data_IF_620580582378
#
_entry.id   IF_620580582378
#
_cell.length_a   1.000
_cell.length_b   1.000
_cell.length_c   1.000
_cell.angle_alpha   90.00
_cell.angle_beta   90.00
_cell.angle_gamma   90.00
#
_symmetry.space_group_name_H-M   'P 1'
#
loop_
_entity.id
_entity.type
_entity.pdbx_description
1 polymer ?
#
# COMPACT_ATOMS: atom_id res chain seq x y z
N UNK A 1 -15.11 -5.74 4.43
CA UNK A 1 -16.94 -5.52 3.51
C UNK A 1 -16.71 -4.25 2.97
N UNK A 2 -16.68 -3.99 1.63
CA UNK A 2 -17.45 -2.61 1.36
C UNK A 2 -18.67 -2.65 0.94
N UNK A 3 -19.39 -1.45 1.58
CA UNK A 3 -20.83 -1.21 1.57
C UNK A 3 -21.56 -0.05 0.95
N UNK A 4 -22.06 -0.02 0.11
CA UNK A 4 -23.04 1.15 -1.00
C UNK A 4 -23.77 1.23 -0.51
N UNK A 5 -24.03 2.72 -0.33
CA UNK A 5 -24.64 3.65 0.01
C UNK A 5 -25.42 4.95 -1.08
N UNK A 6 -26.66 4.88 -0.42
CA UNK A 6 -27.10 5.98 -1.57
C UNK A 6 -26.49 7.38 -1.07
N UNK A 7 -26.83 8.55 -1.39
CA UNK A 7 -26.25 9.80 -1.09
C UNK A 7 -27.23 10.35 -0.01
N UNK A 8 -28.87 9.94 0.12
CA UNK A 8 -29.30 9.76 1.63
C UNK A 8 -29.10 8.62 2.34
N UNK A 9 -27.99 8.15 2.65
CA UNK A 9 -27.34 7.34 2.79
C UNK A 9 -28.51 5.82 3.50
N UNK A 10 -29.24 5.60 2.42
CA UNK A 10 -29.82 4.28 2.27
C UNK A 10 -28.65 3.11 1.76
N UNK A 11 -28.77 1.95 2.79
CA UNK A 11 -28.24 1.14 2.01
C UNK A 11 -28.59 -0.18 1.28
N UNK A 12 -27.72 0.70 -0.05
CA UNK A 12 -28.26 -0.45 -1.42
C UNK A 12 -27.80 -1.75 -1.84
N UNK A 13 -26.37 -2.15 -1.65
CA UNK A 13 -25.80 -3.31 -1.64
C UNK A 13 -24.36 -3.25 -0.99
N UNK A 14 -23.63 -4.49 -0.88
CA UNK A 14 -22.56 -4.77 -0.66
C UNK A 14 -21.43 -6.08 -1.01
N UNK A 15 -20.06 -5.55 -1.42
CA UNK A 15 -19.21 -6.81 -1.34
C UNK A 15 -18.69 -7.19 -0.23
N UNK A 16 -18.20 -8.66 -0.19
CA UNK A 16 -17.47 -8.92 0.72
C UNK A 16 -16.59 -10.05 0.37
N UNK A 17 -15.00 -10.01 0.63
CA UNK A 17 -13.97 -10.37 0.62
C UNK A 17 -14.00 -11.59 1.19
N UNK A 18 -13.70 -12.95 1.05
CA UNK A 18 -13.84 -14.03 2.25
C UNK A 18 -12.54 -14.85 1.68
N UNK A 19 -11.60 -15.61 2.24
CA UNK A 19 -10.78 -16.79 1.79
C UNK A 19 -9.67 -16.94 1.34
N UNK A 20 -9.28 -15.53 1.28
CA UNK A 20 -7.78 -14.89 0.97
C UNK A 20 -6.81 -15.30 1.71
N UNK A 21 -6.25 -16.18 1.74
CA UNK A 21 -4.88 -16.59 2.61
C UNK A 21 -5.07 -16.45 4.08
N UNK A 22 -6.26 -16.04 4.16
CA UNK A 22 -6.08 -15.50 5.68
C UNK A 22 -7.37 -16.42 5.93
N UNK A 23 -7.66 -16.62 7.47
CA UNK A 23 -8.72 -17.31 7.95
C UNK A 23 -9.35 -16.49 9.06
N UNK A 24 -8.98 -15.26 9.32
CA UNK A 24 -9.29 -14.41 9.94
C UNK A 24 -9.79 -13.01 8.79
N UNK A 25 -10.83 -12.24 9.53
CA UNK A 25 -10.86 -10.98 8.62
C UNK A 25 -10.26 -9.82 9.02
N UNK A 26 -10.05 -8.95 8.41
CA UNK A 26 -8.85 -8.33 8.23
C UNK A 26 -9.17 -7.16 9.81
N UNK A 27 -8.01 -7.15 11.01
CA UNK A 27 -8.64 -6.62 11.94
C UNK A 27 -7.82 -5.68 12.29
N UNK A 28 -6.77 -5.23 11.65
CA UNK A 28 -5.44 -4.18 11.49
C UNK A 28 -4.46 -3.94 10.39
N UNK A 29 -4.72 -2.51 10.33
CA UNK A 29 -3.90 -1.72 8.74
C UNK A 29 -4.73 -0.84 8.32
N UNK A 30 -3.83 -0.46 7.47
CA UNK A 30 -3.77 0.66 6.39
C UNK A 30 -4.94 0.45 5.44
N UNK A 31 -5.80 1.25 5.02
CA UNK A 31 -6.57 1.25 4.20
C UNK A 31 -6.85 2.45 2.96
N UNK A 32 -6.87 2.43 1.89
CA UNK A 32 -6.86 2.95 0.91
C UNK A 32 -7.73 2.69 -0.41
N UNK A 33 -8.31 3.37 -1.40
CA UNK A 33 -9.09 3.20 -2.53
C UNK A 33 -8.83 4.37 -3.32
N UNK A 34 -8.90 4.18 -4.77
CA UNK A 34 -9.28 4.80 -5.60
C UNK A 34 -10.18 4.24 -6.47
N UNK A 35 -10.83 5.49 -7.21
CA UNK A 35 -11.48 5.32 -8.15
C UNK A 35 -11.87 5.65 -9.65
N UNK A 36 -12.30 5.10 -10.64
CA UNK A 36 -11.89 5.25 -12.05
C UNK A 36 -12.55 4.28 -12.69
N UNK A 37 -13.65 4.97 -13.49
CA UNK A 37 -14.94 4.34 -14.48
C UNK A 37 -15.71 3.42 -13.95
N UNK A 38 -16.07 3.79 -12.81
CA UNK A 38 -16.98 2.61 -11.99
C UNK A 38 -16.37 1.20 -11.27
N UNK A 39 -15.25 1.73 -11.79
CA UNK A 39 -14.00 0.51 -10.42
C UNK A 39 -13.76 0.83 -9.35
N UNK A 40 -13.79 0.65 -8.11
CA UNK A 40 -13.36 0.93 -6.85
C UNK A 40 -11.98 0.36 -6.20
N UNK A 41 -10.45 0.90 -6.38
CA UNK A 41 -9.46 -0.11 -6.45
C UNK A 41 -8.95 0.10 -4.92
N UNK A 42 -8.96 -0.96 -4.54
CA UNK A 42 -8.67 -1.43 -2.64
C UNK A 42 -7.71 -1.66 -2.20
N UNK A 43 -6.98 -1.12 -1.40
CA UNK A 43 -5.32 -1.46 -0.80
C UNK A 43 -5.77 -1.46 1.11
N UNK A 44 -5.31 -2.47 1.32
CA UNK A 44 -5.40 -2.92 2.78
C UNK A 44 -4.33 -3.47 3.26
N UNK A 45 -4.14 -3.64 4.55
CA UNK A 45 -3.49 -5.05 4.83
C UNK A 45 -4.43 -5.85 5.54
N UNK A 46 -3.35 -6.86 6.14
CA UNK A 46 -4.33 -8.26 6.96
C UNK A 46 -3.55 -9.13 7.27
N UNK A 47 -3.81 -10.10 7.99
CA UNK A 47 -3.06 -10.98 8.87
C UNK A 47 -3.06 -12.39 8.08
N UNK A 48 -2.00 -12.98 8.01
CA UNK A 48 -2.09 -14.33 7.41
C UNK A 48 -1.28 -15.16 8.79
N UNK A 49 -2.25 -16.02 8.69
CA UNK A 49 -2.20 -17.26 9.89
C UNK A 49 -1.47 -18.74 9.48
N UNK A 50 -0.98 -18.29 8.00
CA UNK A 50 -0.40 -19.82 7.70
C UNK A 50 0.66 -19.40 7.09
N UNK A 51 1.51 -19.38 7.09
CA UNK A 51 2.73 -18.97 6.95
C UNK A 51 3.64 -20.28 6.73
N UNK A 52 4.39 -20.70 5.27
CA UNK A 52 4.93 -21.89 5.27
C UNK A 52 6.17 -21.71 6.34
N UNK A 53 6.85 -20.66 7.13
CA UNK A 53 7.87 -20.80 8.01
C UNK A 53 6.99 -21.01 9.69
N UNK A 54 5.85 -20.78 9.83
CA UNK A 54 5.45 -21.33 10.97
C UNK A 54 4.92 -19.89 11.40
N UNK A 55 5.35 -18.24 11.03
CA UNK A 55 5.01 -17.43 11.43
C UNK A 55 3.57 -16.76 11.24
N UNK A 56 2.92 -16.04 11.94
CA UNK A 56 1.62 -15.08 11.56
C UNK A 56 2.75 -13.81 10.71
N UNK A 57 2.41 -13.45 9.18
CA UNK A 57 2.40 -12.39 8.55
C UNK A 57 0.98 -11.46 8.42
N UNK A 58 1.77 -9.94 8.60
CA UNK A 58 0.55 -9.50 7.40
C UNK A 58 0.95 -9.28 6.15
N UNK A 59 0.02 -8.61 5.54
CA UNK A 59 0.10 -9.21 4.14
C UNK A 59 -0.65 -8.12 3.28
N UNK A 60 -0.18 -7.34 2.92
CA UNK A 60 -1.28 -5.59 1.57
C UNK A 60 -1.89 -6.74 0.72
N UNK A 61 -2.85 -6.53 1.04
CA UNK A 61 -4.55 -6.99 -0.09
C UNK A 61 -4.81 -5.92 -0.89
N UNK A 62 -4.99 -6.66 -2.12
CA UNK A 62 -5.86 -5.42 -2.93
C UNK A 62 -6.19 -6.29 -4.02
N UNK A 63 -7.49 -5.55 -4.41
CA UNK A 63 -8.61 -5.89 -5.16
C UNK A 63 -9.67 -5.24 -5.50
N UNK A 64 -10.70 -5.66 -6.45
CA UNK A 64 -10.97 -4.23 -7.12
C UNK A 64 -12.76 -4.73 -6.69
N UNK A 65 -13.18 -3.54 -6.97
CA UNK A 65 -14.87 -3.86 -6.36
C UNK A 65 -15.48 -2.87 -7.56
N UNK A 66 -16.77 -3.60 -8.49
CA UNK A 66 -17.07 -2.86 -9.67
C UNK A 66 -18.24 -2.31 -8.86
N UNK A 67 -18.51 -0.99 -9.08
CA UNK A 67 -19.65 -0.21 -8.44
C UNK A 67 -21.11 -0.48 -8.96
N UNK A 68 -21.23 -0.67 -10.32
CA UNK A 68 -22.57 -1.38 -10.45
C UNK A 68 -23.16 -2.36 -9.93
N UNK A 69 -22.51 -3.53 -9.98
CA UNK A 69 -23.30 -5.08 -9.22
C UNK A 69 -22.30 -5.11 -7.83
N UNK A 70 -21.75 -4.47 -7.11
CA UNK A 70 -20.77 -4.86 -6.34
C UNK A 70 -19.75 -6.29 -5.87
N UNK A 71 -19.37 -6.43 -7.30
CA UNK A 71 -18.59 -7.86 -7.80
C UNK A 71 -17.61 -7.38 -7.40
N UNK A 72 -16.37 -8.64 -7.01
CA UNK A 72 -15.29 -8.60 -6.96
C UNK A 72 -14.10 -9.09 -7.44
N UNK A 73 -13.38 -8.72 -7.85
CA UNK A 73 -12.16 -8.79 -9.17
C UNK A 73 -11.45 -8.93 -8.35
N UNK A 74 -10.03 -9.34 -9.08
CA UNK A 74 -8.86 -9.52 -9.27
C UNK A 74 -8.03 -9.39 -7.38
N UNK A 75 -8.35 -10.34 -6.80
CA UNK A 75 -8.13 -9.98 -5.69
C UNK A 75 -6.93 -11.22 -5.41
N UNK A 76 -6.16 -9.96 -4.81
CA UNK A 76 -4.20 -10.31 -4.90
C UNK A 76 -4.17 -10.53 -3.36
N UNK A 77 -4.11 -11.44 -2.74
CA UNK A 77 -4.61 -11.82 -1.25
C UNK A 77 -2.86 -12.52 -1.02
N UNK A 78 -2.00 -12.87 -2.17
CA UNK A 78 -0.38 -13.24 -2.20
C UNK A 78 0.45 -12.07 -2.09
N UNK A 79 0.85 -11.60 -1.12
CA UNK A 79 2.07 -10.95 -0.66
C UNK A 79 2.71 -10.01 -1.64
N UNK A 80 2.38 -8.88 -2.07
CA UNK A 80 2.91 -8.27 -2.69
C UNK A 80 4.39 -7.69 -2.55
N UNK A 81 5.00 -8.71 -2.29
CA UNK A 81 6.17 -8.45 -2.72
C UNK A 81 6.92 -9.58 -3.87
N UNK A 82 6.97 -8.95 -4.92
CA UNK A 82 7.75 -10.41 -6.02
C UNK A 82 8.52 -10.59 -5.61
N UNK A 83 9.60 -9.97 -5.13
CA UNK A 83 11.56 -9.85 -4.91
C UNK A 83 11.80 -11.60 -3.83
N UNK A 84 11.05 -11.03 -2.93
CA UNK A 84 11.48 -12.31 -2.11
C UNK A 84 10.48 -13.09 -1.16
N UNK A 85 9.29 -13.19 -1.64
CA UNK A 85 7.59 -14.00 -1.46
C UNK A 85 7.43 -13.49 -0.16
N UNK A 86 8.59 -12.84 1.04
CA UNK A 86 7.72 -12.37 2.25
C UNK A 86 7.15 -11.24 2.04
N UNK A 87 6.23 -11.18 3.39
CA UNK A 87 5.04 -10.21 3.21
C UNK A 87 5.26 -9.28 4.08
N UNK A 88 5.41 -7.96 3.27
CA UNK A 88 5.44 -6.88 4.12
C UNK A 88 4.22 -5.71 4.30
N UNK A 89 3.77 -6.10 5.89
CA UNK A 89 2.32 -5.25 5.88
C UNK A 89 2.29 -3.70 5.57
N UNK A 90 1.51 -2.96 5.33
CA UNK A 90 1.87 -1.79 5.49
C UNK A 90 1.23 -0.97 6.82
N UNK A 91 1.90 -0.06 7.34
CA UNK A 91 0.45 0.68 8.43
C UNK A 91 -0.04 1.68 7.83
N UNK A 92 0.52 2.04 6.63
CA UNK A 92 -0.22 3.27 5.95
C UNK A 92 0.23 3.06 4.45
N UNK A 93 -0.83 3.22 3.92
CA UNK A 93 -0.92 3.39 2.25
C UNK A 93 -2.01 4.31 1.50
N UNK A 94 -1.25 4.72 0.66
CA UNK A 94 -2.19 5.75 -0.09
C UNK A 94 -2.16 5.37 -1.50
N UNK A 95 -3.34 5.79 -2.42
CA UNK A 95 -3.39 5.41 -3.95
C UNK A 95 -4.03 5.96 -4.35
N UNK A 96 -3.62 6.56 -6.18
CA UNK A 96 -4.41 7.20 -6.99
C UNK A 96 -4.63 6.09 -8.02
N UNK A 97 -5.49 7.17 -9.14
CA UNK A 97 -5.02 6.55 -10.56
C UNK A 97 -4.37 7.96 -11.62
N UNK A 98 -3.38 7.21 -12.31
CA UNK A 98 -2.86 8.64 -12.92
C UNK A 98 -3.55 8.36 -13.46
N UNK A 99 -2.74 9.23 -14.76
CA UNK A 99 -3.84 10.32 -15.77
C UNK A 99 -3.95 9.08 -17.08
N UNK A 100 -2.57 8.27 -16.94
CA UNK A 100 -2.75 6.88 -17.94
C UNK A 100 -3.27 5.81 -17.65
N UNK A 101 -4.21 5.89 -16.84
CA UNK A 101 -4.94 5.37 -15.86
C UNK A 101 -4.38 3.74 -15.03
N UNK A 102 -2.86 4.61 -14.49
CA UNK A 102 -2.26 3.16 -13.73
C UNK A 102 -2.16 2.97 -12.54
N UNK A 103 -2.87 2.01 -12.15
CA UNK A 103 -2.93 2.25 -10.43
C UNK A 103 -1.35 2.21 -9.95
N UNK A 104 -1.17 3.40 -8.70
CA UNK A 104 -0.04 3.93 -8.45
C UNK A 104 -0.50 3.96 -6.70
N UNK A 105 0.48 3.20 -5.99
CA UNK A 105 0.08 3.30 -4.49
C UNK A 105 1.50 3.50 -3.49
N UNK A 106 1.45 3.87 -2.63
CA UNK A 106 2.58 3.98 -1.58
C UNK A 106 2.41 3.23 -0.73
N UNK A 107 3.35 2.45 0.04
CA UNK A 107 2.99 2.05 1.07
C UNK A 107 4.17 1.94 2.01
N UNK A 108 4.19 1.54 3.33
CA UNK A 108 4.92 1.94 4.57
C UNK A 108 5.21 0.65 5.00
N UNK A 109 6.38 -0.31 4.83
CA UNK A 109 6.60 -1.38 4.91
C UNK A 109 7.84 -1.45 6.07
N UNK A 110 7.17 -2.51 6.84
CA UNK A 110 8.36 -2.48 8.00
C UNK A 110 9.11 -4.03 7.70
N UNK A 111 8.95 -4.74 6.73
CA UNK A 111 10.07 -5.77 6.46
C UNK A 111 10.40 -6.05 5.02
N UNK A 112 9.93 -6.39 4.20
CA UNK A 112 10.13 -6.78 2.78
C UNK A 112 9.38 -5.89 1.58
N UNK A 113 9.77 -4.87 1.27
CA UNK A 113 10.94 -3.95 1.90
C UNK A 113 10.60 -3.05 3.29
N UNK A 114 11.53 -2.80 3.93
CA UNK A 114 11.39 -2.02 5.17
C UNK A 114 11.92 -0.37 4.84
N UNK A 115 10.63 -0.05 4.81
CA UNK A 115 10.59 1.81 3.89
C UNK A 115 8.83 2.20 3.36
N UNK A 116 9.91 3.27 2.38
CA UNK A 116 8.19 3.84 1.79
C UNK A 116 8.72 2.99 0.32
N UNK A 117 7.87 2.57 -0.15
CA UNK A 117 7.88 1.78 -1.58
C UNK A 117 6.53 2.66 -2.21
N UNK A 118 6.81 2.68 -3.37
CA UNK A 118 5.94 2.80 -4.47
C UNK A 118 5.91 2.00 -5.58
N UNK A 119 4.57 1.53 -5.74
CA UNK A 119 4.34 0.88 -6.90
C UNK A 119 3.67 1.66 -7.55
N UNK A 120 3.95 1.00 -9.04
CA UNK A 120 2.78 1.65 -10.34
C UNK A 120 2.62 0.26 -10.94
N UNK A 121 1.34 -0.14 -11.45
CA UNK A 121 0.79 -1.15 -11.92
C UNK A 121 0.17 -1.12 -13.15
N UNK A 122 1.02 -1.50 -14.31
CA UNK A 122 0.35 -1.11 -15.84
C UNK A 122 -0.76 -2.30 -15.79
N UNK A 123 -1.78 -0.96 -16.19
CA UNK A 123 -2.94 -1.99 -16.02
C UNK A 123 -3.74 -1.54 -14.88
N UNK A 124 -5.73 -2.14 -15.11
CA UNK A 124 -6.18 -1.26 -13.77
C UNK A 124 -6.22 -3.36 -13.11
N UNK A 125 -5.57 -4.17 -13.02
CA UNK A 125 -5.67 -5.25 -12.34
C UNK A 125 -4.96 -5.65 -11.22
N UNK A 126 -3.99 -4.20 -10.77
CA UNK A 126 -3.74 -4.11 -8.85
C UNK A 126 -2.72 -5.10 -8.86
N UNK A 127 -2.32 -5.91 -9.53
CA UNK A 127 -1.70 -7.39 -9.18
C UNK A 127 -0.31 -7.60 -9.54
N UNK A 128 -0.02 -6.76 -10.41
CA UNK A 128 1.50 -7.06 -10.57
C UNK A 128 1.70 -5.00 -11.15
N UNK A 129 3.02 -4.49 -10.63
CA UNK A 129 3.54 -3.69 -10.68
C UNK A 129 5.08 -3.82 -10.93
N UNK A 130 5.37 -2.30 -11.16
CA UNK A 130 6.92 -2.25 -10.79
C UNK A 130 6.98 -1.27 -9.29
N UNK A 131 8.60 -2.30 -8.65
CA UNK A 131 8.25 -1.47 -7.58
C UNK A 131 9.22 -0.59 -7.44
N UNK A 132 9.54 0.13 -6.64
CA UNK A 132 10.76 1.32 -6.30
C UNK A 132 10.48 1.67 -4.69
N UNK A 133 11.51 1.15 -4.10
CA UNK A 133 12.36 1.75 -2.65
C UNK A 133 12.13 3.24 -2.80
N UNK A 134 11.33 4.00 -2.27
CA UNK A 134 11.90 5.08 -2.34
C UNK A 134 12.75 5.68 -0.88
N UNK A 135 12.62 5.55 0.27
CA UNK A 135 13.15 5.47 1.07
C UNK A 135 13.34 4.54 2.11
N UNK A 136 14.13 3.70 2.66
CA UNK A 136 14.96 2.49 3.98
C UNK A 136 14.31 3.69 5.08
N UNK A 137 13.82 2.38 5.93
CA UNK A 137 13.57 2.81 7.17
C UNK A 137 14.70 2.15 8.43
N UNK A 138 15.57 2.98 9.53
CA UNK A 138 16.02 2.29 10.09
C UNK A 138 15.28 1.27 10.89
N UNK A 139 16.34 0.41 11.71
CA UNK A 139 15.52 -0.74 12.70
C UNK A 139 15.75 -2.60 11.99
N UNK A 140 15.39 -3.27 12.61
CA UNK A 140 15.54 -4.52 12.01
C UNK A 140 13.73 -4.65 11.56
N UNK A 141 13.92 -6.35 10.49
CA UNK A 141 13.48 -6.07 9.58
C UNK A 141 12.11 -6.70 10.76
N UNK A 142 10.85 -6.47 9.99
CA UNK A 142 9.73 -6.71 11.34
C UNK A 142 9.62 -6.58 12.31
N UNK A 143 10.01 -5.54 12.57
CA UNK A 143 10.17 -4.50 13.87
C UNK A 143 8.79 -3.40 13.72
N UNK A 144 7.89 -3.62 14.05
CA UNK A 144 6.48 -2.54 14.18
C UNK A 144 7.05 -0.89 14.02
N UNK A 145 7.91 -1.02 15.03
CA UNK A 145 7.94 0.79 15.13
C UNK A 145 9.28 1.56 13.97
N UNK A 146 8.96 2.06 13.31
CA UNK A 146 10.07 2.53 12.23
C UNK A 146 10.49 3.58 12.32
N UNK A 147 10.04 4.63 13.40
CA UNK A 147 10.29 5.83 13.09
C UNK A 147 9.95 6.67 12.00
N UNK A 148 8.77 6.31 11.15
CA UNK A 148 8.87 6.94 9.97
C UNK A 148 7.13 6.87 9.96
N UNK A 149 6.63 7.50 8.57
CA UNK A 149 5.27 7.40 8.38
C UNK A 149 5.11 8.34 6.91
N UNK A 150 4.59 7.07 6.02
CA UNK A 150 4.00 8.09 4.95
C UNK A 150 2.56 8.51 4.79
N UNK A 151 2.69 9.87 3.81
CA UNK A 151 2.12 11.02 4.07
C UNK A 151 1.58 11.91 3.04
N UNK A 152 1.98 11.45 1.98
CA UNK A 152 1.71 12.13 0.58
C UNK A 152 1.70 11.28 -0.66
N UNK A 153 1.09 10.85 -1.81
CA UNK A 153 1.06 11.09 -3.19
C UNK A 153 0.54 12.12 -4.08
N UNK A 154 1.14 11.92 -4.95
CA UNK A 154 0.71 12.83 -6.08
C UNK A 154 1.14 12.52 -7.00
N UNK A 155 0.15 12.66 -8.41
CA UNK A 155 0.57 13.19 -9.40
C UNK A 155 1.15 14.14 -9.91
N UNK A 156 2.00 14.18 -11.04
CA UNK A 156 2.30 15.37 -11.95
C UNK A 156 2.63 14.88 -13.06
N UNK A 157 2.88 15.78 -14.21
CA UNK A 157 3.17 16.18 -15.17
C UNK A 157 4.16 14.49 -15.97
N UNK A 158 5.04 14.84 -15.45
CA UNK A 158 6.29 13.90 -15.38
C UNK A 158 6.65 12.86 -14.50
N UNK A 159 5.81 12.60 -13.33
CA UNK A 159 5.95 11.65 -12.45
C UNK A 159 5.10 11.60 -11.25
N UNK A 160 5.82 11.67 -10.17
CA UNK A 160 5.04 10.84 -8.58
C UNK A 160 5.74 11.98 -7.89
N UNK A 161 4.65 12.63 -7.01
CA UNK A 161 5.69 12.90 -5.82
C UNK A 161 5.01 12.23 -4.59
N UNK A 162 6.08 11.56 -3.86
CA UNK A 162 5.88 11.07 -2.29
C UNK A 162 6.25 11.95 -1.44
N UNK A 163 5.50 12.01 0.05
CA UNK A 163 5.99 12.60 1.09
C UNK A 163 6.12 11.90 2.08
N UNK A 164 6.99 11.38 3.00
CA UNK A 164 7.34 11.21 4.08
C UNK A 164 7.71 11.49 5.18
N UNK A 165 8.11 10.87 6.66
CA UNK A 165 8.73 11.56 7.60
C UNK A 165 9.20 10.75 7.86
N UNK A 166 10.61 10.93 8.67
CA UNK A 166 11.59 9.66 9.46
C UNK A 166 12.44 10.61 10.47
N UNK A 167 13.01 9.69 10.99
CA UNK A 167 14.22 10.20 12.11
C UNK A 167 15.46 10.17 11.24
N UNK A 168 15.81 10.00 10.46
CA UNK A 168 16.89 9.93 9.46
C UNK A 168 17.68 8.53 9.49
N UNK A 169 19.00 8.54 9.11
CA UNK A 169 20.39 7.57 8.76
C UNK A 169 20.75 7.56 9.94
N UNK A 170 20.63 7.09 11.12
CA UNK A 170 21.99 7.05 12.01
C UNK A 170 20.84 7.25 13.23
N UNK A 171 19.50 7.21 13.43
CA UNK A 171 18.29 7.57 14.34
C UNK A 171 18.77 6.32 15.27
N UNK A 172 18.87 7.18 16.72
CA UNK A 172 18.75 6.44 17.97
C UNK A 172 18.14 5.29 18.21
N UNK A 173 18.17 4.42 19.15
CA UNK A 173 17.25 3.18 19.25
C UNK A 173 16.09 3.74 19.77
N UNK A 174 15.29 5.07 20.02
CA UNK A 174 14.31 5.52 20.07
C UNK A 174 13.43 6.06 19.01
N UNK A 175 13.09 5.41 18.09
CA UNK A 175 12.58 5.77 16.77
C UNK A 175 11.44 6.60 17.27
N UNK A 176 10.93 6.20 18.15
CA UNK A 176 9.29 7.13 18.72
C UNK A 176 9.49 8.48 19.09
N UNK A 177 11.22 8.88 19.86
CA UNK A 177 11.26 10.00 20.44
C UNK A 177 11.94 11.22 19.33
N UNK A 178 12.55 10.25 18.82
CA UNK A 178 13.67 11.35 17.67
C UNK A 178 12.61 12.36 16.63
N UNK A 179 13.27 13.39 16.56
CA UNK A 179 13.01 14.29 15.80
C UNK A 179 12.73 13.81 14.59
N UNK A 180 12.06 13.64 13.64
CA UNK A 180 11.05 13.27 12.05
C UNK A 180 11.71 14.50 11.59
N UNK A 181 11.82 14.47 10.54
CA UNK A 181 12.41 14.98 9.07
C UNK A 181 11.01 14.92 8.08
N UNK A 182 10.71 15.90 7.79
CA UNK A 182 9.61 15.70 6.29
C UNK A 182 10.81 15.88 5.05
N UNK A 183 10.32 14.62 4.04
CA UNK A 183 10.79 14.54 3.01
C UNK A 183 10.22 14.49 1.88
N UNK A 184 10.44 15.28 0.81
CA UNK A 184 9.56 14.88 -0.62
C UNK A 184 10.91 14.30 -1.39
N UNK A 185 10.19 13.23 -2.11
CA UNK A 185 10.72 12.08 -3.30
C UNK A 185 9.65 12.53 -4.40
N UNK A 186 11.08 12.82 -5.63
CA UNK A 186 10.39 12.48 -7.09
C UNK A 186 10.60 11.29 -7.64
N UNK A 187 9.33 11.01 -8.34
CA UNK A 187 9.67 9.80 -9.97
C UNK A 187 9.33 10.03 -10.24
N UNK A 188 10.23 9.49 -11.78
CA UNK A 188 9.74 9.85 -13.05
C UNK A 188 9.23 8.95 -13.40
N UNK A 189 7.76 9.56 -14.52
CA UNK A 189 7.01 7.77 -15.35
C UNK A 189 7.43 7.32 -16.26
N UNK A 190 8.55 8.22 -16.85
CA UNK A 190 9.11 7.29 -17.91
C UNK A 190 10.02 5.72 -17.57
N UNK A 191 11.27 6.00 -16.92
CA UNK A 191 11.91 5.26 -16.15
C UNK A 191 11.26 4.69 -14.78
N UNK A 192 10.37 5.28 -14.28
CA UNK A 192 10.13 5.00 -13.06
C UNK A 192 11.27 4.72 -11.72
N UNK A 193 12.14 5.60 -12.15
CA UNK A 193 13.40 5.69 -11.52
C UNK A 193 12.89 6.79 -10.34
N UNK A 194 14.14 6.95 -9.17
CA UNK A 194 14.18 8.13 -8.16
C UNK A 194 15.32 9.08 -8.67
N UNK A 195 14.32 10.03 -8.70
CA UNK A 195 14.93 11.41 -9.54
C UNK A 195 15.75 12.06 -8.34
N UNK A 196 14.96 12.39 -7.05
CA UNK A 196 15.92 13.29 -6.45
C UNK A 196 15.05 13.17 -5.00
N UNK A 197 15.72 13.45 -3.76
CA UNK A 197 14.79 13.52 -2.44
C UNK A 197 15.40 14.52 -1.81
N UNK A 198 14.43 15.67 -1.45
CA UNK A 198 14.59 16.86 -0.87
C UNK A 198 13.83 16.96 0.77
#
# INVERSE_FOLDING_TARGET
>A
RVVKYSKSWERLDQASLRGANTTIPFDAGGFTCAEDGGLLYIRTSHEMYTSSDGLNHQASLSFTVHQEDMTISDAASAVSNPATGYVSHSFNQLMLVDQEGRLVALDHGDAYPRGASLYRCDGQSGRRGTQLLVASWPGSIGANVTGAQVTGLAETSTGYLTAYSYTGKGASSNLTADVKNIYLAYTSKDDFSQSGTR
#
